data_IF_773983898775
#
_entry.id   IF_773983898775
#
_cell.length_a   1.000
_cell.length_b   1.000
_cell.length_c   1.000
_cell.angle_alpha   90.00
_cell.angle_beta   90.00
_cell.angle_gamma   90.00
#
_symmetry.space_group_name_H-M   'P 1'
#
loop_
_entity.id
_entity.type
_entity.pdbx_description
1 polymer ?
#
# COMPACT_ATOMS: atom_id res chain seq x y z
N UNK A 1 -21.40 -19.11 0.06
CA UNK A 1 -21.23 -17.81 0.50
C UNK A 1 -20.62 -17.31 0.93
N UNK A 2 -19.80 -17.50 2.13
CA UNK A 2 -18.47 -17.18 2.31
C UNK A 2 -17.30 -17.27 2.14
N UNK A 3 -16.92 -18.42 1.23
CA UNK A 3 -16.01 -18.55 0.89
C UNK A 3 -15.46 -17.58 -0.30
N UNK A 4 -16.65 -17.22 -1.04
CA UNK A 4 -16.73 -16.32 -2.13
C UNK A 4 -16.29 -14.87 -1.92
N UNK A 5 -17.34 -14.33 -0.54
CA UNK A 5 -16.66 -12.83 -0.16
C UNK A 5 -15.34 -13.11 0.52
N UNK A 6 -14.90 -13.80 0.90
CA UNK A 6 -13.34 -13.80 1.24
C UNK A 6 -12.66 -13.99 0.43
N UNK A 7 -12.45 -14.76 -1.09
CA UNK A 7 -11.93 -14.51 -1.61
C UNK A 7 -11.58 -13.42 -2.60
N UNK A 8 -12.78 -12.23 -2.77
CA UNK A 8 -13.07 -11.20 -3.35
C UNK A 8 -12.10 -10.35 -2.34
N UNK A 9 -12.30 -10.11 -0.84
CA UNK A 9 -11.99 -9.49 -0.16
C UNK A 9 -10.04 -9.37 0.15
N UNK A 10 -9.72 -11.36 0.04
CA UNK A 10 -8.18 -11.30 -0.72
C UNK A 10 -7.81 -10.60 -1.89
N UNK A 11 -8.70 -10.80 -2.86
CA UNK A 11 -8.12 -10.42 -4.25
C UNK A 11 -8.03 -8.70 -3.94
N UNK A 12 -8.63 -7.88 -3.36
CA UNK A 12 -9.13 -6.44 -3.08
C UNK A 12 -7.12 -6.62 -1.64
N UNK A 13 -6.86 -7.24 -0.97
CA UNK A 13 -5.73 -6.85 -0.21
C UNK A 13 -4.27 -6.94 -1.44
N UNK A 14 -4.66 -7.54 -2.47
CA UNK A 14 -3.80 -7.63 -3.63
C UNK A 14 -3.20 -6.26 -3.81
N UNK A 15 -3.87 -5.04 -3.25
CA UNK A 15 -3.51 -3.53 -3.72
C UNK A 15 -2.36 -3.36 -2.56
N UNK A 16 -2.29 -3.96 -1.49
CA UNK A 16 -0.83 -3.85 -0.87
C UNK A 16 0.50 -4.23 -1.80
N UNK A 17 0.46 -4.79 -2.59
CA UNK A 17 1.64 -4.88 -3.28
C UNK A 17 2.33 -4.10 -3.95
N UNK A 18 1.43 -3.24 -4.32
CA UNK A 18 1.86 -2.09 -5.31
C UNK A 18 2.84 -1.42 -4.24
N UNK A 19 2.61 -0.73 -3.40
CA UNK A 19 3.94 -0.36 -2.32
C UNK A 19 5.13 -0.57 -2.18
N UNK A 20 5.31 -1.90 -2.17
CA UNK A 20 6.98 -2.35 -2.53
C UNK A 20 7.40 -2.41 -4.25
N UNK A 21 6.20 -1.98 -5.09
CA UNK A 21 6.94 -1.82 -6.60
C UNK A 21 7.14 -0.69 -6.54
N UNK A 22 6.68 0.13 -5.93
CA UNK A 22 6.49 1.59 -6.03
C UNK A 22 7.93 2.65 -5.22
N UNK A 23 8.40 1.28 -3.84
CA UNK A 23 9.43 1.97 -3.46
C UNK A 23 10.79 0.91 -4.20
N UNK A 24 11.06 -0.05 -5.16
CA UNK A 24 12.19 -0.31 -5.47
C UNK A 24 12.28 0.72 -7.00
N UNK A 25 11.32 0.90 -7.16
CA UNK A 25 11.23 1.87 -8.39
C UNK A 25 11.51 3.67 -7.83
N UNK A 26 11.57 3.86 -6.60
CA UNK A 26 11.68 5.49 -6.22
C UNK A 26 13.31 5.71 -5.52
N UNK A 27 13.94 4.11 -5.26
CA UNK A 27 15.50 4.32 -4.42
C UNK A 27 16.14 3.61 -5.81
N UNK A 28 17.55 4.46 -5.51
CA UNK A 28 18.84 3.68 -6.18
C UNK A 28 19.59 2.48 -5.15
N UNK A 29 20.19 1.64 -6.35
CA UNK A 29 20.20 0.48 -6.00
C UNK A 29 21.13 0.38 -4.55
N UNK A 30 21.93 1.42 -4.65
CA UNK A 30 23.10 2.13 -3.09
C UNK A 30 22.18 2.31 -1.82
N UNK A 31 21.23 2.71 -2.05
CA UNK A 31 20.22 3.10 -0.85
C UNK A 31 19.10 2.44 -0.26
N UNK A 32 18.64 1.48 -1.46
CA UNK A 32 17.29 1.35 -1.46
C UNK A 32 16.71 0.19 -0.23
N UNK A 33 17.86 -0.01 0.67
CA UNK A 33 17.46 -0.76 1.77
C UNK A 33 16.93 0.43 2.93
N UNK A 34 17.66 1.06 3.17
CA UNK A 34 18.06 2.14 4.20
C UNK A 34 16.43 2.69 3.79
N UNK A 35 16.23 3.17 2.45
CA UNK A 35 14.68 4.16 2.09
C UNK A 35 13.50 3.19 2.51
N UNK A 36 13.75 1.97 2.02
CA UNK A 36 12.44 1.02 2.12
C UNK A 36 12.01 1.02 3.90
N UNK A 37 13.06 0.80 4.57
CA UNK A 37 12.91 1.29 5.74
C UNK A 37 12.34 1.85 6.78
N UNK A 38 13.27 3.05 6.42
CA UNK A 38 13.10 4.71 6.71
C UNK A 38 11.29 4.82 6.59
N UNK A 39 11.07 4.77 4.98
CA UNK A 39 9.68 5.27 4.64
C UNK A 39 8.32 4.16 5.24
N UNK A 40 8.85 2.59 5.60
CA UNK A 40 7.83 1.76 6.42
C UNK A 40 7.89 2.20 7.73
N UNK A 41 9.09 2.52 8.32
CA UNK A 41 8.56 2.94 10.05
C UNK A 41 7.55 4.00 10.16
N UNK A 42 8.08 5.11 9.36
CA UNK A 42 7.07 6.37 9.28
C UNK A 42 5.69 5.71 8.80
N UNK A 43 5.51 5.35 7.70
CA UNK A 43 4.53 4.77 7.81
C UNK A 43 3.43 4.09 8.66
N UNK A 44 4.44 2.92 9.44
CA UNK A 44 3.84 2.01 10.41
C UNK A 44 3.67 3.25 11.56
N UNK A 45 4.37 4.18 11.57
CA UNK A 45 4.03 5.03 13.31
C UNK A 45 2.93 5.71 13.32
N UNK A 46 3.11 6.35 11.88
CA UNK A 46 2.15 7.18 11.84
C UNK A 46 0.13 6.61 11.69
N UNK A 47 0.33 5.40 10.86
CA UNK A 47 -0.93 4.97 10.86
C UNK A 47 -1.43 3.85 12.16
N UNK A 48 -0.14 3.48 12.90
CA UNK A 48 -0.54 2.34 14.27
C UNK A 48 -0.88 3.79 15.32
N UNK A 49 -0.61 5.07 15.35
CA UNK A 49 -1.29 5.67 15.92
C UNK A 49 -2.29 6.30 15.68
N UNK A 50 -2.90 6.81 14.57
CA UNK A 50 -3.84 6.98 13.87
C UNK A 50 -5.11 6.60 13.84
N UNK A 51 -4.91 5.34 13.28
CA UNK A 51 -6.01 4.35 13.29
C UNK A 51 -7.04 4.07 14.52
N UNK A 52 -6.41 3.39 15.30
CA UNK A 52 -6.93 3.33 16.74
C UNK A 52 -7.19 4.45 17.29
N UNK A 53 -6.48 5.66 17.52
CA UNK A 53 -7.26 7.02 17.79
C UNK A 53 -8.43 6.82 17.42
N UNK A 54 -8.14 7.18 16.26
CA UNK A 54 -10.08 7.40 15.21
C UNK A 54 -10.96 6.78 15.77
N UNK A 55 -10.64 5.17 15.60
CA UNK A 55 -11.84 4.01 15.85
C UNK A 55 -11.92 4.58 17.11
N UNK A 56 -11.65 4.47 18.40
CA UNK A 56 -11.70 4.64 19.57
C UNK A 56 -12.64 6.02 19.83
N UNK A 57 -12.45 7.11 19.38
CA UNK A 57 -12.84 8.07 19.44
C UNK A 57 -14.36 8.16 18.58
N UNK A 58 -14.62 7.44 17.58
CA UNK A 58 -15.78 7.19 16.77
C UNK A 58 -16.63 5.88 16.89
N UNK A 59 -15.91 4.85 17.35
CA UNK A 59 -16.40 3.62 17.39
C UNK A 59 -18.31 3.61 18.50
N UNK A 60 -17.90 4.69 19.51
CA UNK A 60 -18.92 4.60 20.15
C UNK A 60 -20.18 5.79 19.94
N UNK A 61 -20.04 5.91 18.41
CA UNK A 61 -21.18 6.87 18.22
C UNK A 61 -21.94 6.35 16.69
N UNK A 62 -21.04 5.48 16.04
CA UNK A 62 -21.77 4.29 14.93
C UNK A 62 -20.73 3.44 14.85
N UNK A 63 -21.53 2.19 14.53
CA UNK A 63 -20.58 1.03 14.17
C UNK A 63 -20.44 0.85 12.60
N UNK A 64 -20.79 1.63 12.13
CA UNK A 64 -20.80 2.48 10.55
C UNK A 64 -19.66 2.24 10.30
N UNK A 65 -18.69 3.01 11.24
CA UNK A 65 -17.17 3.96 10.92
C UNK A 65 -16.11 3.30 10.88
N UNK A 66 -16.30 1.60 10.92
CA UNK A 66 -15.33 0.72 10.39
C UNK A 66 -15.46 0.95 9.68
N UNK A 67 -16.39 0.21 8.79
CA UNK A 67 -16.80 0.13 7.50
C UNK A 67 -16.15 1.51 6.50
N UNK A 68 -16.71 2.70 7.03
CA UNK A 68 -16.45 3.88 5.97
C UNK A 68 -14.45 3.92 6.00
N UNK A 69 -14.30 4.05 7.14
CA UNK A 69 -12.48 3.41 7.03
C UNK A 69 -12.31 2.68 6.49
N UNK A 70 -12.48 1.21 6.33
CA UNK A 70 -12.18 0.41 5.34
C UNK A 70 -12.74 1.03 4.00
N UNK A 71 -13.25 1.54 3.53
CA UNK A 71 -14.04 1.92 2.26
C UNK A 71 -13.22 3.17 1.91
N UNK A 72 -12.76 4.00 2.76
CA UNK A 72 -11.56 5.12 2.25
C UNK A 72 -10.48 4.45 2.26
N UNK A 73 -9.66 3.39 3.18
CA UNK A 73 -8.75 3.36 2.79
C UNK A 73 -8.86 2.45 1.59
N UNK A 74 -9.34 1.28 1.31
CA UNK A 74 -9.65 0.91 0.26
C UNK A 74 -9.54 1.57 -0.79
N UNK A 75 -10.39 2.74 -1.00
CA UNK A 75 -10.00 3.67 -2.56
C UNK A 75 -8.88 4.42 -2.47
N UNK A 76 -8.06 4.68 -1.38
CA UNK A 76 -6.65 5.20 -1.75
C UNK A 76 -5.68 4.07 -1.80
N UNK A 77 -5.89 3.10 -1.52
CA UNK A 77 -5.47 1.93 -2.23
C UNK A 77 -5.47 1.47 -3.82
N UNK A 78 -7.33 2.08 -4.34
CA UNK A 78 -7.46 1.58 -5.29
C UNK A 78 -6.64 3.15 -6.18
N UNK A 79 -6.67 4.29 -5.89
CA UNK A 79 -6.45 5.49 -6.62
C UNK A 79 -4.87 5.31 -6.86
N UNK A 80 -3.97 4.82 -5.38
CA UNK A 80 -2.47 4.64 -5.34
C UNK A 80 -2.56 3.48 -6.31
N UNK A 81 -2.99 2.32 -6.88
CA UNK A 81 -2.69 1.71 -7.79
C UNK A 81 -2.86 1.91 -8.87
N UNK A 82 -4.18 2.76 -9.40
CA UNK A 82 -4.63 3.06 -10.66
C UNK A 82 -4.02 4.00 -11.06
N UNK A 83 -3.30 4.88 -10.27
CA UNK A 83 -2.48 6.68 -11.01
C UNK A 83 -1.06 5.65 -10.84
N UNK A 84 -0.22 4.19 -10.34
CA UNK A 84 1.10 4.17 -10.37
C UNK A 84 0.82 2.97 -11.37
N UNK A 85 -0.13 2.41 -11.63
CA UNK A 85 -0.40 1.19 -12.50
C UNK A 85 -0.57 1.82 -14.12
N UNK A 86 -1.42 2.75 -13.93
CA UNK A 86 -1.65 3.55 -15.57
C UNK A 86 -0.53 4.91 -16.00
N UNK A 87 0.45 5.35 -14.66
CA UNK A 87 1.71 6.15 -15.33
C UNK A 87 2.85 5.29 -15.46
N UNK A 88 3.18 4.10 -15.00
CA UNK A 88 4.12 3.24 -15.55
C UNK A 88 3.38 1.89 -16.80
N UNK A 89 3.78 2.49 -17.78
CA UNK A 89 3.91 1.31 -18.49
C UNK A 89 5.77 0.76 -17.94
N UNK A 90 5.56 -0.53 -17.63
CA UNK A 90 6.67 -1.13 -16.67
C UNK A 90 7.81 -1.30 -18.05
N UNK A 91 8.36 -0.30 -17.65
CA UNK A 91 10.01 -0.74 -18.60
C UNK A 91 11.07 -0.45 -17.82
N UNK A 92 10.72 -2.03 -17.05
CA UNK A 92 11.58 -2.53 -16.08
C UNK A 92 13.38 -1.90 -17.01
N UNK A 93 13.99 -1.31 -16.66
CA UNK A 93 15.69 -0.74 -17.12
C UNK A 93 16.26 -2.22 -16.64
N UNK A 94 16.97 -2.67 -17.35
CA UNK A 94 17.36 -4.13 -17.33
C UNK A 94 19.00 -3.48 -16.81
N UNK A 95 19.30 -2.73 -15.83
CA UNK A 95 20.33 -2.28 -14.95
C UNK A 95 21.62 -3.82 -15.03
N UNK A 96 20.69 -4.91 -15.06
CA UNK A 96 21.41 -6.47 -14.79
C UNK A 96 22.28 -6.66 -16.08
N UNK A 97 21.73 -6.06 -17.28
CA UNK A 97 22.85 -6.26 -18.40
C UNK A 97 23.42 -5.42 -19.08
N UNK A 98 23.57 -4.19 -18.27
CA UNK A 98 24.92 -3.62 -19.03
C UNK A 98 26.32 -3.66 -17.83
N UNK A 99 26.37 -4.87 -16.80
CA UNK A 99 27.31 -4.77 -16.28
C UNK A 99 28.20 -6.31 -16.89
N UNK A 100 27.75 -6.85 -17.50
CA UNK A 100 28.21 -8.20 -18.45
C UNK A 100 28.64 -8.35 -19.86
N UNK A 101 29.18 -7.34 -20.18
CA UNK A 101 29.53 -6.55 -21.51
C UNK A 101 31.05 -6.41 -21.08
#
# INVERSE_FOLDING_TARGET
>A
PLGIAYAIAGLGCGIVGVVPSVMVGLFPASIRVSGISFTYNIAYAFWASTTPLLLIALMPWNIWVCVLYSLIMGTVGLTTAAVFGLRRGVVVDDVATRRAG
#
